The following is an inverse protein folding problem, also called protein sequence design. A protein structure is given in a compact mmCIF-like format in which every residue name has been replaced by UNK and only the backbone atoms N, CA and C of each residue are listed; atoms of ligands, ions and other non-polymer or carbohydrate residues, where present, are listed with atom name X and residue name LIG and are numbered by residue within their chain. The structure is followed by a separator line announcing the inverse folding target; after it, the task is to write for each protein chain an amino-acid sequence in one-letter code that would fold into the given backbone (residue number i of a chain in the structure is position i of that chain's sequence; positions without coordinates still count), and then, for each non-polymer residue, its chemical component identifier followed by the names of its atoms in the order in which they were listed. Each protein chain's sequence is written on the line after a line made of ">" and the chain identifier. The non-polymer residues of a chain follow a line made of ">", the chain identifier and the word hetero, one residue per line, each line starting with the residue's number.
data_IF_811203578620
#
_entry.id   IF_811203578620
#
_cell.length_a   1.000
_cell.length_b   1.000
_cell.length_c   1.000
_cell.angle_alpha   90.00
_cell.angle_beta   90.00
_cell.angle_gamma   90.00
#
_symmetry.space_group_name_H-M   'P 1'
#
loop_
_entity.id
_entity.type
_entity.pdbx_description
1 polymer ?
#
# COMPACT_ATOMS: atom_id res chain seq x y z
N UNK A 1 -6.18 -2.95 -16.69
CA UNK A 1 -6.14 -2.06 -16.02
C UNK A 1 -6.08 -0.78 -16.74
N UNK A 2 -6.61 0.53 -16.76
CA UNK A 2 -6.42 1.34 -17.73
C UNK A 2 -5.37 2.03 -18.02
N UNK A 3 -5.25 3.08 -19.01
CA UNK A 3 -3.61 3.48 -19.14
C UNK A 3 -2.93 4.81 -18.12
N UNK A 4 -4.80 5.21 -17.96
CA UNK A 4 -4.23 6.51 -16.94
C UNK A 4 -3.63 6.36 -15.74
N UNK A 5 -3.77 5.03 -15.04
CA UNK A 5 -3.71 4.53 -14.03
C UNK A 5 -2.30 3.53 -13.65
N UNK A 6 -1.99 3.21 -15.05
CA UNK A 6 -1.26 2.23 -15.34
C UNK A 6 0.10 2.98 -15.55
N UNK A 7 1.32 2.37 -14.75
CA UNK A 7 2.72 2.40 -15.24
C UNK A 7 3.23 1.58 -16.22
N UNK A 8 4.46 1.95 -17.55
CA UNK A 8 4.44 0.79 -18.36
C UNK A 8 5.28 -0.23 -17.36
N UNK A 9 6.46 -0.12 -16.72
CA UNK A 9 6.73 -1.22 -16.27
C UNK A 9 6.34 -2.15 -15.16
N UNK A 10 4.95 -2.14 -14.93
CA UNK A 10 4.02 -2.71 -14.13
C UNK A 10 3.52 -3.49 -15.37
N UNK A 11 3.05 -2.69 -16.00
CA UNK A 11 1.86 -3.20 -17.40
C UNK A 11 2.69 -4.24 -18.18
N UNK A 12 4.27 -4.08 -18.37
CA UNK A 12 4.78 -4.99 -18.91
C UNK A 12 5.01 -6.41 -18.60
N UNK A 13 4.86 -6.29 -17.46
CA UNK A 13 5.05 -7.69 -16.22
C UNK A 13 3.77 -8.86 -17.07
N UNK A 14 2.23 -8.06 -17.01
CA UNK A 14 1.07 -8.47 -17.58
C UNK A 14 0.48 -8.37 -18.92
N UNK A 15 1.54 -8.21 -19.80
CA UNK A 15 1.51 -8.36 -21.57
C UNK A 15 1.11 -9.99 -21.55
N UNK A 16 0.45 -10.25 -22.74
CA UNK A 16 -0.02 -11.61 -23.41
C UNK A 16 2.04 -12.23 -23.83
N UNK A 17 2.55 -11.24 -24.13
CA UNK A 17 3.77 -12.00 -24.38
C UNK A 17 4.92 -12.04 -23.18
N UNK A 18 4.38 -11.81 -22.45
CA UNK A 18 5.35 -12.01 -20.80
C UNK A 18 4.77 -13.09 -20.56
N UNK A 19 3.38 -13.19 -20.67
CA UNK A 19 2.91 -14.28 -19.76
C UNK A 19 3.37 -15.44 -20.38
N UNK A 20 3.32 -15.72 -21.85
CA UNK A 20 3.40 -16.48 -22.55
C UNK A 20 4.73 -16.93 -22.22
N UNK A 21 5.57 -16.16 -22.23
CA UNK A 21 7.19 -16.48 -21.91
C UNK A 21 6.98 -17.16 -20.73
N UNK A 22 6.63 -16.63 -19.70
CA UNK A 22 6.54 -17.32 -18.20
C UNK A 22 5.82 -19.15 -18.83
N UNK A 23 5.11 -18.99 -19.49
CA UNK A 23 4.49 -20.33 -19.81
C UNK A 23 5.39 -21.06 -20.42
N UNK A 24 6.36 -20.25 -21.25
CA UNK A 24 7.27 -21.24 -22.10
C UNK A 24 8.46 -21.79 -21.32
N UNK A 25 8.60 -20.56 -20.12
CA UNK A 25 10.02 -20.97 -19.12
C UNK A 25 9.37 -22.59 -18.23
N UNK A 26 8.30 -22.57 -17.81
CA UNK A 26 7.83 -22.98 -17.23
C UNK A 26 7.84 -24.78 -17.95
N UNK A 27 7.75 -24.70 -18.85
CA UNK A 27 7.90 -25.75 -20.02
C UNK A 27 8.88 -26.57 -19.79
N UNK A 28 9.81 -25.60 -20.39
CA UNK A 28 11.51 -25.44 -20.84
C UNK A 28 11.79 -26.34 -19.31
N UNK A 29 11.78 -25.61 -18.16
CA UNK A 29 11.95 -26.03 -17.21
C UNK A 29 11.63 -27.11 -16.52
N UNK A 30 10.36 -28.12 -17.02
CA UNK A 30 9.62 -28.87 -16.70
C UNK A 30 10.61 -30.35 -17.38
N UNK A 31 11.08 -30.05 -18.77
CA UNK A 31 11.43 -31.11 -19.87
C UNK A 31 13.10 -31.47 -19.07
N UNK A 32 13.67 -29.90 -18.76
CA UNK A 32 14.86 -30.44 -18.12
C UNK A 32 15.28 -31.14 -16.77
N UNK A 33 14.07 -30.84 -16.23
CA UNK A 33 13.92 -31.53 -15.12
C UNK A 33 13.21 -33.00 -15.21
N UNK A 34 12.70 -33.56 -15.97
CA UNK A 34 12.71 -34.94 -16.91
C UNK A 34 13.65 -35.34 -17.57
N UNK A 35 14.67 -34.42 -17.81
CA UNK A 35 16.04 -34.90 -18.28
C UNK A 35 16.88 -35.59 -17.10
N UNK A 36 17.01 -35.11 -16.48
CA UNK A 36 17.66 -34.93 -14.90
C UNK A 36 17.14 -36.67 -14.29
N UNK A 37 15.83 -36.81 -14.41
CA UNK A 37 15.13 -37.82 -13.80
C UNK A 37 15.92 -39.60 -14.97
N UNK A 38 16.48 -39.24 -16.13
CA UNK A 38 16.60 -39.81 -17.57
C UNK A 38 15.87 -40.04 -18.05
N UNK A 39 14.25 -39.47 -18.58
CA UNK A 39 13.42 -39.61 -19.01
C UNK A 39 13.14 -38.59 -20.26
N UNK A 40 13.78 -37.50 -20.73
CA UNK A 40 13.65 -37.27 -21.98
C UNK A 40 15.47 -36.77 -22.28
N UNK A 41 15.98 -36.98 -23.26
CA UNK A 41 17.53 -37.64 -23.98
C UNK A 41 17.70 -35.64 -23.28
N UNK A 42 18.77 -35.53 -22.75
CA UNK A 42 19.26 -34.53 -23.00
C UNK A 42 19.59 -33.34 -24.55
N UNK A 43 19.99 -33.90 -25.35
CA UNK A 43 19.89 -33.06 -26.66
C UNK A 43 18.13 -32.79 -27.59
N UNK A 44 17.34 -33.19 -26.46
CA UNK A 44 16.24 -33.11 -26.99
C UNK A 44 15.78 -31.82 -26.39
N UNK A 45 16.00 -31.73 -24.79
CA UNK A 45 16.07 -30.72 -24.04
C UNK A 45 16.99 -29.58 -24.78
N UNK A 46 18.26 -29.86 -25.15
CA UNK A 46 19.06 -28.98 -25.88
C UNK A 46 17.98 -28.05 -27.30
N UNK A 47 17.57 -28.98 -27.93
CA UNK A 47 16.70 -28.69 -29.07
C UNK A 47 15.52 -27.92 -28.70
N UNK A 48 14.67 -27.88 -27.78
CA UNK A 48 13.64 -27.25 -27.24
C UNK A 48 14.36 -25.91 -26.61
N UNK A 49 14.98 -25.94 -25.80
CA UNK A 49 15.89 -24.66 -25.42
C UNK A 49 15.72 -23.52 -25.92
N UNK A 50 16.52 -24.03 -27.17
CA UNK A 50 17.64 -23.18 -28.54
C UNK A 50 16.33 -23.12 -29.15
N UNK A 51 15.36 -23.79 -29.42
CA UNK A 51 14.08 -23.47 -30.85
C UNK A 51 12.90 -23.37 -30.27
N UNK A 52 12.38 -23.75 -29.04
CA UNK A 52 11.27 -23.23 -28.49
C UNK A 52 10.33 -21.87 -28.69
N UNK A 53 9.89 -21.46 -29.39
CA UNK A 53 8.99 -19.89 -29.82
C UNK A 53 7.70 -20.45 -29.42
N UNK A 54 6.97 -18.82 -29.47
CA UNK A 54 5.85 -18.94 -29.71
C UNK A 54 5.49 -17.87 -30.47
N UNK A 55 3.82 -17.21 -31.10
CA UNK A 55 3.75 -15.81 -31.56
C UNK A 55 2.23 -15.35 -30.76
N UNK A 56 2.29 -14.79 -30.04
CA UNK A 56 0.69 -14.77 -29.40
C UNK A 56 -0.73 -14.76 -30.44
N UNK A 57 -0.59 -14.22 -31.76
CA UNK A 57 -1.46 -13.69 -32.50
C UNK A 57 -1.67 -14.93 -32.77
N UNK A 58 -0.39 -16.46 -33.45
CA UNK A 58 -0.91 -17.97 -33.95
C UNK A 58 -1.38 -18.56 -32.74
N UNK A 59 -1.01 -18.13 -31.33
CA UNK A 59 -1.90 -18.70 -30.38
C UNK A 59 -3.46 -18.59 -30.04
N UNK A 60 -3.72 -17.01 -30.17
CA UNK A 60 -5.13 -16.91 -30.45
C UNK A 60 -5.61 -17.97 -31.16
N UNK A 61 -5.08 -17.96 -33.19
CA UNK A 61 -5.99 -18.76 -33.87
C UNK A 61 -6.09 -20.11 -33.31
N UNK A 62 -5.49 -20.47 -32.79
CA UNK A 62 -5.56 -22.01 -32.23
C UNK A 62 -6.32 -21.73 -30.96
N UNK A 63 -6.55 -21.35 -30.66
CA UNK A 63 -7.59 -21.29 -29.13
C UNK A 63 -8.75 -20.71 -29.73
N UNK A 64 -9.35 -20.28 -30.82
CA UNK A 64 -10.51 -19.92 -31.36
C UNK A 64 -11.24 -21.15 -32.37
N UNK A 65 -10.07 -22.54 -32.83
CA UNK A 65 -10.66 -23.65 -32.65
C UNK A 65 -10.86 -24.86 -31.29
N UNK A 66 -9.61 -24.85 -30.52
CA UNK A 66 -9.70 -25.70 -29.20
C UNK A 66 -10.41 -25.04 -28.44
N UNK A 67 -11.01 -23.89 -28.13
CA UNK A 67 -11.44 -23.67 -27.50
C UNK A 67 -10.89 -23.37 -26.07
N UNK A 68 -9.26 -23.54 -26.05
CA UNK A 68 -8.33 -24.05 -24.64
C UNK A 68 -7.29 -22.91 -24.62
N UNK A 69 -7.12 -22.10 -23.97
CA UNK A 69 -5.96 -21.40 -24.11
C UNK A 69 -4.20 -21.79 -24.03
N UNK A 70 -4.07 -23.17 -23.00
CA UNK A 70 -3.09 -23.96 -22.78
C UNK A 70 -2.85 -24.36 -23.64
N UNK A 71 -3.82 -25.20 -24.12
CA UNK A 71 -3.75 -26.12 -25.12
C UNK A 71 -3.32 -25.42 -26.87
N UNK A 72 -3.76 -24.10 -27.14
CA UNK A 72 -3.62 -23.46 -28.14
C UNK A 72 -1.86 -22.85 -28.30
N UNK A 73 -1.78 -22.55 -26.64
CA UNK A 73 -0.14 -22.14 -26.44
C UNK A 73 0.67 -23.33 -26.95
N UNK A 74 0.28 -24.58 -26.04
CA UNK A 74 1.50 -25.69 -26.08
C UNK A 74 1.64 -26.20 -27.73
N UNK A 75 0.37 -26.09 -28.72
CA UNK A 75 0.28 -26.20 -30.11
C UNK A 75 1.26 -25.41 -30.93
N UNK A 76 1.28 -23.88 -30.50
CA UNK A 76 1.71 -22.77 -31.39
C UNK A 76 3.36 -23.02 -30.60
N UNK A 77 3.39 -23.31 -29.46
CA UNK A 77 4.92 -24.15 -29.46
C UNK A 77 5.54 -25.01 -30.40
N UNK A 78 4.69 -26.12 -30.50
CA UNK A 78 4.80 -27.38 -31.26
C UNK A 78 5.14 -27.18 -32.57
N UNK A 79 4.74 -26.17 -33.02
CA UNK A 79 5.30 -25.92 -34.55
C UNK A 79 6.47 -25.04 -34.85
N UNK A 80 7.02 -24.41 -33.48
CA UNK A 80 8.61 -23.96 -33.65
C UNK A 80 9.98 -25.48 -33.63
N UNK A 81 9.02 -26.65 -33.19
CA UNK A 81 9.41 -27.66 -33.06
C UNK A 81 9.85 -29.10 -34.07
N UNK A 82 10.59 -29.75 -34.16
CA UNK A 82 11.03 -31.02 -34.52
C UNK A 82 10.12 -32.35 -33.79
N UNK A 83 10.85 -33.53 -34.07
CA UNK A 83 10.51 -34.37 -33.43
C UNK A 83 10.30 -34.79 -31.66
N UNK A 84 11.17 -33.68 -31.09
CA UNK A 84 11.33 -33.21 -29.56
C UNK A 84 10.41 -32.92 -28.96
N UNK A 85 8.83 -32.09 -30.08
CA UNK A 85 8.03 -31.36 -29.33
C UNK A 85 6.87 -32.24 -28.84
N UNK A 86 7.19 -33.42 -28.85
CA UNK A 86 6.07 -34.44 -27.97
C UNK A 86 6.81 -34.78 -26.15
N UNK A 87 7.38 -33.56 -26.04
CA UNK A 87 7.69 -33.78 -24.80
C UNK A 87 7.13 -32.42 -24.52
N UNK A 88 6.91 -31.68 -25.09
CA UNK A 88 5.94 -30.42 -24.75
C UNK A 88 4.69 -30.77 -23.98
N UNK A 89 4.67 -30.21 -22.07
CA UNK A 89 3.43 -30.41 -21.25
C UNK A 89 3.80 -32.05 -21.22
N UNK A 90 4.79 -32.31 -21.01
CA UNK A 90 4.71 -33.94 -20.53
C UNK A 90 4.25 -34.22 -19.60
N UNK A 91 3.58 -35.10 -18.75
CA UNK A 91 2.99 -35.18 -18.10
C UNK A 91 2.93 -34.03 -16.87
N UNK A 92 2.08 -32.61 -17.23
CA UNK A 92 1.37 -32.12 -16.90
C UNK A 92 0.02 -31.89 -16.97
N UNK A 93 -0.62 -30.93 -16.15
CA UNK A 93 -1.92 -30.42 -16.33
C UNK A 93 -1.53 -28.49 -16.77
N UNK A 94 -2.65 -28.43 -17.38
CA UNK A 94 -2.78 -26.40 -17.89
C UNK A 94 -2.62 -26.00 -16.43
N UNK A 95 -3.08 -26.08 -15.55
CA UNK A 95 -2.96 -25.69 -14.55
C UNK A 95 -1.42 -25.38 -13.18
N UNK A 96 -0.31 -26.59 -13.73
CA UNK A 96 0.72 -27.04 -13.54
C UNK A 96 1.63 -25.86 -13.89
N UNK A 97 0.96 -25.30 -15.23
CA UNK A 97 2.02 -24.40 -16.16
C UNK A 97 1.24 -22.89 -15.70
N UNK A 98 -0.28 -22.70 -15.73
CA UNK A 98 -0.71 -21.51 -15.33
C UNK A 98 -0.48 -20.64 -13.76
N UNK A 99 -0.53 -21.48 -12.72
CA UNK A 99 -0.26 -20.99 -11.28
C UNK A 99 0.92 -21.71 -11.50
N UNK A 100 2.08 -21.97 -11.71
CA UNK A 100 3.28 -21.50 -11.49
C UNK A 100 3.66 -20.39 -12.10
N UNK A 101 3.33 -20.20 -13.65
CA UNK A 101 3.55 -18.87 -14.27
C UNK A 101 3.22 -17.86 -13.54
N UNK A 102 1.55 -17.85 -12.94
CA UNK A 102 1.39 -16.75 -12.52
C UNK A 102 2.18 -16.46 -10.82
N UNK A 103 2.43 -17.54 -10.27
CA UNK A 103 3.56 -17.38 -9.10
C UNK A 103 4.81 -16.58 -10.00
N UNK A 104 5.18 -16.72 -10.63
CA UNK A 104 6.65 -16.18 -11.51
C UNK A 104 6.26 -14.83 -11.45
N UNK A 105 5.34 -14.38 -12.38
CA UNK A 105 4.81 -13.01 -12.49
C UNK A 105 4.21 -12.54 -11.42
N UNK A 106 3.82 -12.45 -10.17
CA UNK A 106 3.50 -12.17 -8.73
C UNK A 106 5.15 -11.80 -8.73
N UNK A 107 6.14 -12.31 -8.48
CA UNK A 107 7.22 -12.26 -8.45
C UNK A 107 7.52 -10.93 -8.66
N UNK A 108 8.01 -11.32 -10.21
CA UNK A 108 8.27 -9.90 -10.70
C UNK A 108 7.43 -8.63 -10.24
N UNK A 109 6.38 -8.81 -10.19
CA UNK A 109 5.31 -7.54 -9.95
C UNK A 109 5.61 -7.05 -8.17
N UNK A 110 5.91 -8.06 -7.44
CA UNK A 110 6.26 -7.89 -5.56
C UNK A 110 7.62 -7.01 -5.81
N UNK A 111 8.54 -7.08 -6.74
CA UNK A 111 9.72 -6.65 -7.07
C UNK A 111 9.77 -5.11 -6.92
N UNK A 112 8.73 -4.98 -8.03
CA UNK A 112 8.39 -3.33 -8.16
C UNK A 112 7.64 -2.46 -7.30
N UNK A 113 6.59 -3.47 -6.38
CA UNK A 113 5.70 -2.87 -5.45
C UNK A 113 6.73 -3.10 -4.09
N UNK A 114 7.47 -3.45 -4.15
CA UNK A 114 8.84 -3.35 -2.77
C UNK A 114 9.30 -2.36 -2.79
N UNK A 115 10.03 -2.16 -3.96
CA UNK A 115 10.36 -1.00 -4.48
C UNK A 115 9.90 0.24 -4.02
N UNK A 116 8.44 0.05 -5.08
CA UNK A 116 7.69 1.48 -4.22
C UNK A 116 7.26 1.79 -3.43
N UNK A 117 7.49 0.83 -2.17
CA UNK A 117 7.13 0.87 -0.80
C UNK A 117 8.14 1.24 -0.39
N UNK A 118 9.50 0.88 -0.47
CA UNK A 118 10.77 1.20 0.45
C UNK A 118 10.75 2.71 -0.11
N UNK A 119 10.90 3.35 -1.52
CA UNK A 119 11.02 4.43 -1.55
C UNK A 119 10.22 5.59 -1.09
N UNK A 120 8.56 5.15 -0.95
CA UNK A 120 7.82 6.06 -0.07
C UNK A 120 7.83 5.97 1.18
N UNK A 121 8.44 5.08 2.24
CA UNK A 121 8.76 4.51 3.48
C UNK A 121 10.02 6.16 3.38
N UNK A 122 10.82 6.58 2.53
CA UNK A 122 11.73 7.25 2.70
C UNK A 122 11.56 8.33 2.71
N UNK A 123 10.57 8.57 2.05
CA UNK A 123 9.83 10.26 1.85
C UNK A 123 8.80 10.64 2.82
N UNK A 124 8.57 9.55 3.36
CA UNK A 124 7.72 9.67 5.39
C UNK A 124 8.82 10.16 6.11
N UNK A 125 9.97 9.17 6.13
CA UNK A 125 10.99 9.82 6.67
C UNK A 125 11.54 10.84 6.89
N UNK A 126 12.09 11.48 5.33
CA UNK A 126 12.71 12.98 5.08
C UNK A 126 11.30 14.04 5.88
N UNK A 127 9.89 13.77 5.47
CA UNK A 127 9.59 14.88 5.62
C UNK A 127 8.89 14.77 7.05
N UNK A 128 8.97 13.44 8.01
CA UNK A 128 9.05 13.59 9.70
C UNK A 128 10.17 14.55 10.10
N UNK A 129 11.41 14.07 9.49
CA UNK A 129 12.53 15.14 9.97
C UNK A 129 12.37 16.37 10.27
N UNK A 130 11.97 17.25 8.56
CA UNK A 130 11.67 18.32 8.20
C UNK A 130 10.88 19.00 9.19
N UNK A 131 9.38 18.22 9.35
CA UNK A 131 8.81 19.11 10.43
C UNK A 131 8.66 18.44 11.91
N UNK A 132 9.84 18.06 12.11
CA UNK A 132 10.14 17.56 13.61
C UNK A 132 9.45 18.80 14.70
N UNK A 133 10.37 19.79 14.20
CA UNK A 133 10.12 21.49 15.09
C UNK A 133 8.84 22.02 15.05
N UNK A 134 8.14 21.67 13.64
CA UNK A 134 6.95 22.63 13.29
C UNK A 134 5.65 22.43 14.24
N UNK A 135 5.02 23.03 15.28
CA UNK A 135 4.08 23.55 15.80
C UNK A 135 2.83 23.15 14.57
N UNK A 136 2.11 22.64 15.55
CA UNK A 136 0.26 22.12 14.71
C UNK A 136 -0.44 21.99 15.82
N UNK A 137 -1.90 22.17 15.46
CA UNK A 137 -3.11 22.00 16.26
C UNK A 137 -3.11 20.57 16.06
N UNK A 138 -3.11 19.60 17.14
CA UNK A 138 -3.95 18.06 16.71
C UNK A 138 -5.69 18.30 16.95
N UNK A 139 -6.22 17.86 16.25
CA UNK A 139 -7.79 17.93 16.14
C UNK A 139 -8.20 16.49 16.35
N UNK A 140 -9.23 16.36 17.25
CA UNK A 140 -10.14 14.90 17.52
C UNK A 140 -11.50 15.78 17.46
N UNK A 141 -12.33 14.83 16.61
CA UNK A 141 -13.88 15.37 15.75
C UNK A 141 -13.65 16.32 15.45
N UNK A 142 -12.60 16.77 14.86
CA UNK A 142 -12.97 17.80 13.52
C UNK A 142 -12.42 19.35 14.88
N UNK A 143 -12.32 19.06 16.29
CA UNK A 143 -12.29 20.08 16.97
C UNK A 143 -10.58 20.05 17.78
N UNK A 144 -10.37 21.77 17.71
CA UNK A 144 -8.80 21.97 18.19
C UNK A 144 -8.79 20.78 19.62
N UNK A 145 -7.73 19.71 19.69
CA UNK A 145 -7.48 19.31 20.71
C UNK A 145 -6.49 19.71 21.67
N UNK A 146 -5.30 19.91 21.44
CA UNK A 146 -4.37 19.97 21.92
C UNK A 146 -2.76 20.26 20.84
N UNK A 147 -1.85 20.77 21.75
CA UNK A 147 -0.89 21.14 20.29
C UNK A 147 0.19 20.17 19.87
N UNK A 148 0.73 19.96 18.94
CA UNK A 148 1.88 18.93 18.83
C UNK A 148 2.40 19.70 17.38
N UNK A 149 3.67 18.66 17.09
CA UNK A 149 4.61 18.60 16.07
C UNK A 149 3.93 18.04 14.82
N UNK A 150 3.85 18.96 13.73
CA UNK A 150 3.74 18.34 12.46
C UNK A 150 4.29 16.87 11.84
N UNK A 151 5.88 17.35 12.45
CA UNK A 151 6.39 15.71 12.19
C UNK A 151 6.28 14.78 12.38
N UNK A 152 5.39 14.69 13.76
CA UNK A 152 5.20 13.45 14.28
C UNK A 152 3.94 12.87 13.78
N UNK A 153 2.80 13.60 12.74
CA UNK A 153 1.85 13.23 11.93
C UNK A 153 2.69 12.11 10.78
N UNK A 154 3.31 12.80 10.17
CA UNK A 154 4.88 12.07 9.17
C UNK A 154 5.78 10.85 9.74
N UNK A 155 5.89 10.85 10.96
CA UNK A 155 6.15 9.65 11.82
C UNK A 155 5.06 8.78 11.99
N UNK A 156 3.83 8.77 12.28
CA UNK A 156 2.91 7.89 12.37
C UNK A 156 2.55 7.32 10.83
N UNK A 157 2.88 8.14 10.30
CA UNK A 157 2.85 7.53 8.93
C UNK A 157 3.48 6.74 8.06
N UNK A 158 4.95 6.80 8.84
CA UNK A 158 6.25 6.30 8.47
C UNK A 158 6.00 4.70 9.42
N UNK A 159 5.94 5.13 10.81
CA UNK A 159 5.65 3.46 11.30
C UNK A 159 4.00 2.80 10.62
N UNK A 160 3.45 3.10 10.23
CA UNK A 160 2.39 2.40 9.77
C UNK A 160 2.56 1.88 8.29
N UNK A 161 3.76 2.68 7.63
CA UNK A 161 4.14 1.83 6.15
C UNK A 161 4.75 1.12 6.39
N UNK A 162 5.80 0.86 7.48
CA UNK A 162 6.87 -0.09 7.38
C UNK A 162 6.24 -1.47 8.20
N UNK A 163 4.66 -1.75 9.05
CA UNK A 163 4.30 -2.11 9.09
C UNK A 163 3.29 -2.99 8.05
N UNK A 164 3.35 -2.01 7.00
CA UNK A 164 2.84 -2.46 6.04
C UNK A 164 3.59 -3.30 4.90
N UNK A 165 4.85 -2.90 4.88
CA UNK A 165 5.95 -3.75 4.37
C UNK A 165 6.26 -5.13 4.64
N UNK A 166 6.22 -4.96 6.07
CA UNK A 166 6.12 -6.33 6.96
C UNK A 166 5.08 -7.31 6.32
N UNK A 167 3.66 -6.91 6.38
CA UNK A 167 2.68 -6.95 5.53
C UNK A 167 2.67 -7.94 4.30
N UNK A 168 3.22 -7.28 3.63
CA UNK A 168 3.43 -7.10 2.10
C UNK A 168 4.41 -8.49 1.96
N UNK A 169 5.53 -8.19 2.81
CA UNK A 169 6.55 -9.27 2.61
C UNK A 169 6.23 -10.84 2.89
N UNK A 170 5.23 -10.91 4.02
CA UNK A 170 4.85 -12.06 4.75
C UNK A 170 3.85 -12.88 3.02
N UNK A 171 2.47 -11.41 2.70
CA UNK A 171 1.91 -11.89 1.86
C UNK A 171 2.78 -12.23 0.38
N UNK A 172 3.22 -11.79 -0.15
CA UNK A 172 4.25 -12.20 -1.26
C UNK A 172 4.99 -13.63 -1.16
N UNK A 173 4.97 -14.08 -0.33
CA UNK A 173 5.47 -15.28 0.04
C UNK A 173 4.36 -16.55 -0.52
N UNK A 174 3.16 -16.30 0.21
CA UNK A 174 2.36 -17.26 -0.45
C UNK A 174 1.94 -17.39 -2.02
N UNK A 175 1.88 -16.33 -2.28
CA UNK A 175 1.73 -15.72 -4.06
C UNK A 175 2.88 -15.90 -4.50
N UNK A 176 4.08 -16.02 -4.59
CA UNK A 176 5.37 -16.57 -5.32
C UNK A 176 5.51 -17.80 -5.11
N UNK A 177 4.36 -18.62 -5.41
CA UNK A 177 4.66 -19.89 -5.50
C UNK A 177 3.97 -21.03 -6.88
N UNK A 178 4.75 -21.83 -7.23
CA UNK A 178 4.57 -22.78 -7.86
C UNK A 178 3.67 -24.41 -7.85
N UNK A 179 3.04 -25.19 -8.34
CA UNK A 179 2.52 -26.19 -8.32
C UNK A 179 2.73 -27.14 -9.70
N UNK A 180 2.87 -27.92 -9.03
CA UNK A 180 3.68 -29.01 -10.41
C UNK A 180 2.77 -30.48 -10.34
N UNK A 181 1.41 -30.32 -9.59
CA UNK A 181 1.16 -31.85 -8.71
C UNK A 181 0.24 -32.52 -9.77
N UNK A 182 0.21 -32.47 -10.97
CA UNK A 182 -1.16 -32.50 -11.88
C UNK A 182 -2.73 -32.56 -11.62
N UNK A 183 -3.09 -33.26 -12.09
CA UNK A 183 -4.85 -32.73 -12.17
C UNK A 183 -5.40 -32.98 -11.09
N UNK A 184 -5.24 -33.65 -9.74
CA UNK A 184 -5.61 -33.77 -8.06
C UNK A 184 -4.75 -33.20 -7.56
N UNK A 185 -3.29 -33.33 -7.55
CA UNK A 185 -2.51 -32.57 -6.39
C UNK A 185 -1.45 -34.16 -5.87
N UNK A 186 -1.98 -35.05 -6.34
CA UNK A 186 -1.49 -36.46 -6.02
C UNK A 186 -0.36 -36.73 -6.64
N UNK A 187 0.53 -35.84 -7.54
CA UNK A 187 1.54 -36.20 -8.37
C UNK A 187 1.90 -37.72 -9.54
N UNK A 188 0.44 -38.17 -9.18
CA UNK A 188 0.49 -40.05 -10.38
C UNK A 188 0.96 -39.23 -11.51
N UNK A 189 1.14 -38.31 -12.13
CA UNK A 189 1.90 -38.34 -13.55
C UNK A 189 3.60 -37.54 -13.39
N UNK A 190 3.01 -36.94 -12.54
CA UNK A 190 5.11 -36.05 -12.52
C UNK A 190 5.66 -36.12 -10.99
N UNK A 191 6.57 -36.48 -11.04
CA UNK A 191 7.45 -36.68 -9.34
C UNK A 191 7.46 -35.08 -9.04
N UNK A 192 7.35 -35.18 -7.52
CA UNK A 192 7.57 -33.94 -6.62
C UNK A 192 8.90 -33.38 -7.27
N UNK A 193 9.96 -34.21 -7.40
CA UNK A 193 11.14 -33.62 -7.92
C UNK A 193 11.36 -32.50 -8.67
N UNK A 194 10.69 -31.93 -9.85
CA UNK A 194 9.96 -31.94 -10.95
C UNK A 194 9.56 -30.40 -10.65
N UNK A 195 8.69 -30.50 -9.39
CA UNK A 195 7.69 -28.87 -8.97
C UNK A 195 8.53 -28.71 -8.36
N UNK A 196 9.71 -29.16 -7.64
CA UNK A 196 11.05 -28.29 -6.68
C UNK A 196 11.96 -28.28 -7.38
N UNK A 197 12.50 -28.43 -8.61
CA UNK A 197 12.98 -27.99 -9.35
C UNK A 197 12.86 -26.94 -10.59
N UNK A 198 11.65 -26.24 -11.07
CA UNK A 198 10.74 -25.64 -11.72
C UNK A 198 10.89 -24.58 -10.75
N UNK A 199 10.49 -24.39 -9.62
CA UNK A 199 10.39 -23.50 -8.69
C UNK A 199 11.68 -23.24 -8.36
N UNK A 200 12.97 -24.18 -7.95
CA UNK A 200 13.93 -23.15 -7.52
C UNK A 200 14.59 -22.03 -8.72
N UNK A 201 14.46 -22.86 -9.81
CA UNK A 201 15.04 -22.00 -10.99
C UNK A 201 14.32 -20.91 -10.92
N UNK A 202 13.23 -20.66 -11.12
CA UNK A 202 12.20 -19.32 -11.15
C UNK A 202 12.14 -18.38 -9.40
N UNK A 203 12.76 -19.33 -8.32
CA UNK A 203 13.28 -18.40 -7.26
C UNK A 203 11.78 -18.37 -6.73
N UNK A 204 11.17 -19.10 -6.57
CA UNK A 204 9.74 -18.97 -5.92
C UNK A 204 9.34 -20.64 -5.26
N UNK A 205 8.65 -20.17 -4.04
CA UNK A 205 8.41 -21.52 -3.32
C UNK A 205 7.63 -22.99 -4.07
N UNK A 206 8.32 -23.87 -3.98
CA UNK A 206 7.22 -24.94 -3.93
C UNK A 206 6.36 -25.68 -3.09
N UNK A 207 5.40 -25.34 -3.53
CA UNK A 207 4.07 -25.67 -2.88
C UNK A 207 4.14 -27.26 -1.97
N UNK A 208 4.14 -27.02 -0.61
CA UNK A 208 3.82 -28.24 0.05
C UNK A 208 3.02 -29.68 -0.20
N UNK A 209 2.01 -28.81 -0.39
CA UNK A 209 0.69 -29.65 -1.22
C UNK A 209 -0.30 -28.57 -1.98
N UNK A 210 -1.11 -28.95 -3.13
CA UNK A 210 -2.24 -28.29 -3.56
C UNK A 210 -3.10 -29.17 -4.08
N UNK A 211 -4.36 -29.01 -4.64
CA UNK A 211 -5.16 -29.58 -5.32
C UNK A 211 -4.78 -29.49 -6.96
N UNK A 212 -6.06 -29.80 -8.00
CA UNK A 212 -5.21 -29.47 -9.59
C UNK A 212 -4.88 -27.58 -9.64
N UNK A 213 -5.28 -26.84 -8.51
CA UNK A 213 -4.76 -25.38 -8.08
C UNK A 213 -4.20 -25.36 -6.96
N UNK A 214 -3.41 -23.84 -6.77
CA UNK A 214 -2.72 -23.28 -5.73
C UNK A 214 -4.05 -22.82 -4.78
N UNK A 215 -4.10 -23.19 -2.99
CA UNK A 215 -5.24 -22.84 -2.27
C UNK A 215 -5.31 -21.46 -3.02
N UNK A 216 -6.28 -20.77 -2.73
CA UNK A 216 -7.19 -19.30 -3.33
C UNK A 216 -6.75 -18.35 -1.86
N UNK A 217 -6.68 -19.26 -0.70
CA UNK A 217 -6.85 -18.26 0.39
C UNK A 217 -5.11 -17.55 0.50
N UNK A 218 -4.24 -18.29 -0.14
CA UNK A 218 -3.17 -17.37 -0.37
C UNK A 218 -3.04 -15.94 -1.51
N UNK A 219 -4.07 -15.90 -2.43
CA UNK A 219 -4.23 -14.63 -3.41
C UNK A 219 -5.25 -14.27 -2.78
N UNK A 220 -6.19 -14.28 -2.07
CA UNK A 220 -7.55 -13.55 -0.96
C UNK A 220 -6.27 -13.00 -0.01
N UNK A 221 -5.51 -13.45 0.99
CA UNK A 221 -4.73 -13.02 1.46
C UNK A 221 -3.70 -12.06 0.91
N UNK A 222 -3.18 -11.77 -0.05
CA UNK A 222 -2.25 -11.54 -1.16
C UNK A 222 -3.34 -9.95 -1.47
N UNK A 223 -4.21 -10.27 -1.83
CA UNK A 223 -4.66 -8.85 -2.45
C UNK A 223 -5.13 -8.22 -1.17
N UNK A 224 -5.95 -8.92 -0.09
CA UNK A 224 -6.26 -8.14 0.69
C UNK A 224 -5.19 -7.02 1.98
N UNK A 225 -4.17 -7.76 2.02
CA UNK A 225 -3.06 -6.76 2.06
C UNK A 225 -2.75 -5.74 1.33
N UNK A 226 -2.67 -5.65 -0.42
CA UNK A 226 -2.62 -4.76 -1.10
C UNK A 226 -3.58 -3.53 -1.05
N UNK A 227 -4.65 -4.18 -0.23
CA UNK A 227 -6.02 -3.05 0.04
C UNK A 227 -5.90 -2.31 1.38
N UNK A 228 -5.60 -3.10 2.28
CA UNK A 228 -5.04 -2.46 3.61
C UNK A 228 -3.80 -1.38 3.15
N UNK A 229 -2.50 -1.70 2.67
CA UNK A 229 -1.59 -1.02 1.73
C UNK A 229 -2.79 0.55 1.34
N UNK A 230 -3.65 0.42 0.09
CA UNK A 230 -4.38 0.83 -0.18
C UNK A 230 -5.15 2.01 0.63
N UNK A 231 -5.77 1.35 1.76
CA UNK A 231 -6.92 1.96 2.45
C UNK A 231 -5.68 3.05 3.62
N UNK A 232 -4.35 2.74 3.59
CA UNK A 232 -3.54 3.69 4.39
C UNK A 232 -3.34 5.05 3.60
N UNK A 233 -3.18 4.49 2.54
CA UNK A 233 -2.50 5.45 1.62
C UNK A 233 -3.52 5.90 1.38
N UNK A 234 -5.25 6.38 1.58
CA UNK A 234 -6.61 7.15 1.58
C UNK A 234 -6.03 7.60 2.65
N UNK A 235 -6.16 7.06 3.95
CA UNK A 235 -5.82 8.04 5.22
C UNK A 235 -5.16 8.99 5.26
N UNK A 236 -3.74 8.86 4.70
CA UNK A 236 -2.49 10.06 4.15
C UNK A 236 -3.58 11.41 3.37
N UNK A 237 -4.47 10.66 2.52
CA UNK A 237 -4.75 11.41 1.00
C UNK A 237 -6.42 12.42 1.45
N UNK A 238 -6.81 11.44 3.03
CA UNK A 238 -7.66 12.42 3.48
C UNK A 238 -7.08 13.49 4.85
N UNK A 239 -6.59 13.45 5.24
CA UNK A 239 -5.73 14.73 6.01
C UNK A 239 -4.94 15.51 4.92
N UNK A 240 -4.40 14.73 4.13
CA UNK A 240 -3.79 16.39 3.11
C UNK A 240 -5.45 17.23 2.16
N UNK A 241 -6.32 16.52 2.04
CA UNK A 241 -7.37 17.27 1.67
C UNK A 241 -7.85 18.00 2.44
N UNK A 242 -8.07 17.82 4.06
CA UNK A 242 -8.69 18.50 5.34
C UNK A 242 -7.35 19.49 5.89
N UNK A 243 -6.23 19.22 5.53
CA UNK A 243 -5.22 20.48 5.80
C UNK A 243 -5.55 21.33 4.18
N UNK A 244 -5.45 20.86 3.19
CA UNK A 244 -5.95 22.14 1.54
C UNK A 244 -7.14 22.99 2.75
N UNK A 245 -8.33 22.69 3.16
CA UNK A 245 -9.55 23.22 3.08
C UNK A 245 -9.33 24.56 3.92
N UNK A 246 -10.30 25.54 2.78
CA UNK A 246 -10.10 26.66 2.73
C UNK A 246 -9.99 27.84 4.77
N UNK A 247 -10.84 27.19 5.26
CA UNK A 247 -10.11 27.59 6.86
C UNK A 247 -9.60 26.96 7.74
N UNK A 248 -8.65 26.06 6.97
CA UNK A 248 -7.49 25.39 7.81
C UNK A 248 -6.25 26.26 6.81
N UNK A 249 -5.93 25.73 5.54
CA UNK A 249 -4.77 25.71 4.49
C UNK A 249 -3.41 25.68 5.36
N UNK A 250 -2.97 24.45 6.05
CA UNK A 250 -1.79 24.10 6.71
C UNK A 250 -1.30 23.80 5.59
N UNK A 251 -1.91 23.21 4.83
CA UNK A 251 -0.78 22.29 3.16
C UNK A 251 -1.88 22.37 2.54
N UNK A 252 -0.76 22.42 1.05
CA UNK A 252 -1.54 22.34 -0.30
C UNK A 252 -1.12 21.38 -0.84
N UNK A 253 -1.30 20.42 -2.15
CA UNK A 253 -0.88 20.01 -3.04
C UNK A 253 -0.05 20.83 -4.16
N UNK A 254 1.17 20.59 -4.43
CA UNK A 254 2.05 21.31 -5.27
C UNK A 254 1.43 22.11 -6.63
N UNK A 255 0.98 22.86 -6.65
CA UNK A 255 0.43 23.76 -8.04
C UNK A 255 1.48 23.93 -8.84
N UNK A 256 1.37 23.30 -10.23
CA UNK A 256 2.49 23.18 -11.03
C UNK A 256 2.31 24.53 -11.92
N UNK A 257 3.35 25.42 -12.23
CA UNK A 257 3.32 26.60 -13.89
C UNK A 257 2.38 26.19 -14.57
N UNK A 258 1.45 26.98 -15.43
CA UNK A 258 0.02 26.04 -16.36
C UNK A 258 -0.70 25.92 -15.98
N UNK A 259 -0.52 24.85 -14.51
CA UNK A 259 -1.97 24.08 -13.82
C UNK A 259 -3.04 24.61 -14.00
N UNK A 260 -4.51 24.00 -14.09
CA UNK A 260 -5.67 25.16 -14.55
C UNK A 260 -6.28 24.04 -12.88
N UNK A 261 -6.49 24.58 -11.93
CA UNK A 261 -7.21 23.88 -10.43
C UNK A 261 -8.52 24.19 -11.19
N UNK A 262 -8.95 24.86 -11.51
CA UNK A 262 -11.24 24.74 -11.84
C UNK A 262 -10.91 25.59 -13.31
N UNK A 263 -12.25 24.69 -14.14
CA UNK A 263 -12.66 25.42 -15.42
C UNK A 263 -13.35 26.89 -14.97
N UNK A 264 -13.85 27.01 -13.93
CA UNK A 264 -14.41 28.25 -13.90
C UNK A 264 -14.13 29.32 -13.03
N UNK A 265 -13.29 28.48 -11.47
CA UNK A 265 -12.63 29.96 -10.79
C UNK A 265 -11.25 29.54 -10.24
N UNK A 266 -10.28 30.56 -11.71
CA UNK A 266 -9.06 30.61 -11.66
C UNK A 266 -7.81 30.47 -10.42
N UNK A 267 -8.44 30.97 -9.25
CA UNK A 267 -8.23 30.74 -7.90
C UNK A 267 -7.94 29.47 -7.24
N UNK A 268 -9.03 28.77 -7.15
CA UNK A 268 -9.36 27.63 -6.91
C UNK A 268 -8.90 26.11 -7.14
N UNK A 269 -8.10 25.59 -6.22
CA UNK A 269 -6.61 24.88 -6.16
C UNK A 269 -7.27 23.91 -5.67
N UNK A 270 -7.69 22.71 -6.24
CA UNK A 270 -8.51 21.33 -5.56
C UNK A 270 -7.71 20.45 -5.18
N UNK A 271 -7.14 19.67 -4.09
CA UNK A 271 -6.63 18.56 -3.61
C UNK A 271 -7.00 17.26 -4.57
N UNK A 272 -7.32 17.85 -5.94
CA UNK A 272 -7.90 16.32 -6.81
C UNK A 272 -6.88 15.11 -7.00
N UNK A 273 -5.55 15.35 -6.45
CA UNK A 273 -4.41 13.72 -6.71
C UNK A 273 -5.21 13.34 -5.63
N UNK A 274 -5.00 14.08 -4.38
CA UNK A 274 -5.53 12.63 -3.39
C UNK A 274 -7.22 12.37 -3.56
N UNK A 275 -8.05 13.13 -3.83
CA UNK A 275 -9.05 12.41 -4.24
C UNK A 275 -9.01 11.28 -5.33
N UNK A 276 -8.20 11.78 -6.26
CA UNK A 276 -7.74 10.05 -6.89
C UNK A 276 -7.41 9.20 -6.37
N UNK A 277 -6.83 9.14 -5.03
CA UNK A 277 -6.22 8.26 -3.98
C UNK A 277 -7.10 7.18 -3.43
N UNK A 278 -8.03 8.39 -2.96
CA UNK A 278 -8.76 7.74 -2.06
C UNK A 278 -9.87 7.00 -2.93
N UNK A 279 -10.33 7.71 -4.51
CA UNK A 279 -11.14 6.71 -5.41
C UNK A 279 -10.55 5.24 -5.61
N UNK A 280 -8.77 4.94 -6.19
CA UNK A 280 -8.31 4.01 -6.39
C UNK A 280 -8.44 3.33 -4.99
N UNK A 281 -8.50 3.57 -3.50
CA UNK A 281 -8.55 2.61 -2.87
C UNK A 281 -10.01 1.67 -2.56
N UNK A 282 -11.06 2.26 -3.03
CA UNK A 282 -12.21 1.92 -2.71
C UNK A 282 -12.57 0.71 -3.93
N UNK A 283 -12.10 0.99 -5.27
CA UNK A 283 -11.61 -0.20 -6.24
C UNK A 283 -10.73 -1.28 -5.68
N UNK A 284 -9.48 -0.94 -5.34
CA UNK A 284 -8.72 -2.04 -4.74
C UNK A 284 -9.46 -2.70 -3.70
N UNK A 285 -10.40 -2.15 -2.65
CA UNK A 285 -11.15 -2.99 -1.75
C UNK A 285 -12.24 -3.59 -2.79
N UNK A 286 -12.97 -3.46 -3.68
CA UNK A 286 -13.96 -4.28 -4.58
C UNK A 286 -12.95 -5.83 -5.55
N UNK A 287 -11.61 -5.44 -5.37
CA UNK A 287 -10.61 -6.28 -5.67
C UNK A 287 -10.42 -7.66 -4.48
N UNK A 288 -10.14 -7.37 -3.66
CA UNK A 288 -10.51 -7.84 -2.24
C UNK A 288 -11.60 -9.03 -1.88
N UNK A 289 -12.49 -7.71 -1.84
CA UNK A 289 -14.01 -8.63 -2.14
C UNK A 289 -14.15 -9.76 -3.09
N UNK A 290 -13.46 -9.53 -4.40
CA UNK A 290 -13.83 -10.76 -5.58
C UNK A 290 -12.68 -11.81 -5.15
N UNK A 291 -11.78 -11.67 -4.52
CA UNK A 291 -10.46 -12.47 -4.15
C UNK A 291 -10.82 -13.52 -3.45
N UNK A 292 -11.42 -12.96 -2.57
CA UNK A 292 -12.19 -13.49 -0.83
C UNK A 292 -13.22 -14.63 -1.69
N UNK A 293 -14.47 -14.24 -2.40
CA UNK A 293 -14.73 -15.25 -3.00
C UNK A 293 -14.09 -16.32 -3.74
N UNK A 294 -13.26 -16.44 -4.36
CA UNK A 294 -12.25 -17.71 -5.18
C UNK A 294 -11.95 -18.36 -4.30
N UNK A 295 -11.78 -17.82 -2.80
CA UNK A 295 -11.45 -19.27 -1.85
C UNK A 295 -12.11 -20.44 -1.90
N UNK A 296 -13.54 -20.43 -1.83
CA UNK A 296 -14.15 -21.20 -1.71
C UNK A 296 -14.36 -22.04 -3.70
N UNK A 297 -13.75 -22.89 -3.98
CA UNK A 297 -13.37 -23.81 -4.61
C UNK A 297 -14.56 -25.19 -4.57
N UNK A 298 -15.51 -25.71 -5.88
CA UNK A 298 -15.50 -26.85 -5.68
C UNK A 298 -14.34 -28.29 -5.93
N UNK A 299 -14.76 -29.17 -4.88
CA UNK A 299 -13.82 -30.37 -5.06
C UNK A 299 -12.51 -29.69 -5.65
N UNK A 300 -11.77 -30.23 -6.00
CA UNK A 300 -10.33 -29.81 -6.42
C UNK A 300 -10.09 -28.72 -7.22
N UNK A 301 -10.97 -28.15 -8.06
CA UNK A 301 -11.43 -27.13 -8.66
C UNK A 301 -12.47 -27.29 -9.73
N UNK A 302 -13.00 -25.79 -9.32
CA UNK A 302 -13.81 -25.27 -10.67
C UNK A 302 -13.42 -24.08 -10.97
N UNK A 303 -13.15 -23.83 -12.27
CA UNK A 303 -12.81 -22.33 -13.44
C UNK A 303 -12.91 -21.40 -12.80
N UNK A 304 -14.05 -20.74 -11.72
CA UNK A 304 -14.95 -19.74 -11.34
C UNK A 304 -13.63 -18.66 -11.32
N UNK A 305 -12.83 -19.09 -10.68
CA UNK A 305 -11.99 -18.42 -9.99
C UNK A 305 -10.77 -17.76 -11.35
N UNK A 306 -10.55 -18.12 -12.51
CA UNK A 306 -9.68 -18.09 -13.22
C UNK A 306 -10.35 -16.98 -14.04
N UNK A 307 -11.60 -16.61 -14.55
CA UNK A 307 -11.83 -15.30 -15.14
C UNK A 307 -11.86 -13.67 -14.01
N UNK A 308 -11.86 -14.20 -12.70
CA UNK A 308 -11.98 -12.88 -11.59
C UNK A 308 -10.57 -12.50 -11.60
N UNK A 309 -9.34 -13.75 -11.51
CA UNK A 309 -8.14 -13.83 -11.55
C UNK A 309 -7.84 -12.91 -12.20
N UNK A 310 -8.00 -13.19 -14.15
CA UNK A 310 -7.10 -12.66 -14.99
C UNK A 310 -7.86 -11.30 -14.88
N UNK A 311 -8.30 -10.49 -14.17
CA UNK A 311 -8.62 -9.27 -13.64
C UNK A 311 -8.12 -8.84 -13.07
N UNK A 312 -8.47 -9.27 -11.46
CA UNK A 312 -7.57 -8.25 -10.25
C UNK A 312 -6.14 -8.17 -10.20
N UNK A 313 -5.38 -9.52 -10.56
CA UNK A 313 -4.07 -9.91 -10.44
C UNK A 313 -3.59 -9.18 -11.06
N UNK A 314 -3.58 -8.74 -12.13
CA UNK A 314 -2.85 -7.11 -13.40
C UNK A 314 -3.68 -5.98 -12.65
N UNK A 315 -4.72 -5.82 -12.22
CA UNK A 315 -5.68 -4.54 -11.86
C UNK A 315 -4.54 -4.65 -10.44
N UNK A 316 -5.13 -5.07 -10.01
CA UNK A 316 -4.92 -4.66 -7.94
C UNK A 316 -3.33 -4.17 -8.12
N UNK A 317 -1.87 -5.04 -8.96
CA UNK A 317 -0.71 -4.19 -9.05
C UNK A 317 -0.36 -3.41 -9.38
N UNK A 318 -1.19 -3.23 -10.57
CA UNK A 318 -0.96 -1.95 -11.21
C UNK A 318 -1.48 -0.81 -10.27
N UNK A 319 -2.78 -1.27 -10.19
CA UNK A 319 -3.12 0.14 -9.73
C UNK A 319 -2.54 0.27 -8.08
N UNK A 320 -1.68 -0.53 -7.32
CA UNK A 320 -1.32 0.25 -6.14
C UNK A 320 -0.02 0.49 -6.52
N UNK A 321 0.50 0.37 -7.63
CA UNK A 321 2.06 0.40 -8.44
C UNK A 321 1.64 2.22 -8.44
N UNK A 322 0.81 2.45 -8.97
CA UNK A 322 0.50 4.03 -9.62
C UNK A 322 -0.29 4.61 -8.02
N UNK A 323 -0.71 3.84 -7.55
CA UNK A 323 -1.20 4.95 -6.08
C UNK A 323 0.33 5.22 -5.53
N UNK A 324 1.29 4.41 -5.37
CA UNK A 324 2.26 4.70 -4.29
C UNK A 324 2.97 5.69 -5.11
N UNK A 325 3.20 5.80 -6.79
CA UNK A 325 4.53 6.02 -7.03
C UNK A 325 3.77 7.98 -7.37
N UNK A 326 2.20 7.72 -7.96
CA UNK A 326 1.65 8.99 -7.48
C UNK A 326 1.73 9.55 -6.45
N UNK A 327 1.28 8.83 -4.93
CA UNK A 327 0.94 9.86 -3.99
C UNK A 327 2.62 10.16 -3.37
N UNK A 328 3.22 9.13 -3.39
CA UNK A 328 4.58 9.55 -3.40
C UNK A 328 5.11 10.57 -3.76
N UNK A 329 5.09 11.08 -4.79
CA UNK A 329 5.35 12.31 -5.72
C UNK A 329 4.47 13.80 -5.04
N UNK A 330 3.06 14.05 -4.51
CA UNK A 330 2.47 14.56 -4.18
C UNK A 330 2.79 15.04 -2.44
N UNK A 331 3.28 13.93 -1.89
CA UNK A 331 3.73 14.04 -0.29
C UNK A 331 5.21 14.80 -0.22
N UNK A 332 5.65 14.70 -1.36
CA UNK A 332 7.87 14.65 -1.47
C UNK A 332 7.20 16.20 -1.80
N UNK A 333 6.50 16.77 -2.63
CA UNK A 333 6.35 18.29 -3.23
C UNK A 333 4.89 19.09 -2.63
N UNK A 334 4.73 18.37 -1.21
CA UNK A 334 3.41 18.84 -0.64
C UNK A 334 3.85 20.12 -0.43
N UNK A 335 3.21 21.55 -0.29
CA UNK A 335 3.19 22.46 0.11
C UNK A 335 2.91 22.52 1.80
N UNK A 336 3.50 22.87 2.51
CA UNK A 336 3.63 23.46 3.92
C UNK A 336 3.16 24.55 4.70
N UNK A 337 2.78 25.49 5.58
CA UNK A 337 2.38 26.51 5.53
C UNK A 337 2.43 26.84 6.95
N UNK A 338 3.68 27.24 7.92
CA UNK A 338 3.67 26.78 9.13
C UNK A 338 3.80 27.84 10.16
N UNK A 339 3.28 28.88 9.40
CA UNK A 339 2.82 30.06 10.03
C UNK A 339 1.34 30.40 10.04
N UNK A 340 0.78 29.30 9.26
CA UNK A 340 -0.78 29.58 8.78
C UNK A 340 -1.06 28.10 10.36
N UNK A 341 -0.49 27.26 10.71
CA UNK A 341 -0.21 25.94 11.40
C UNK A 341 -0.38 27.00 12.66
N UNK A 342 0.69 27.55 12.89
CA UNK A 342 0.97 28.92 14.15
C UNK A 342 -0.29 29.44 14.54
N UNK A 343 -0.53 30.21 13.44
CA UNK A 343 -2.19 30.94 13.82
C UNK A 343 -2.61 30.45 14.17
N UNK A 344 -3.10 28.78 13.55
CA UNK A 344 -4.73 28.09 13.89
C UNK A 344 -4.56 27.74 15.44
N UNK A 345 -3.20 27.61 16.32
CA UNK A 345 -2.83 27.89 17.41
C UNK A 345 -3.57 28.27 17.90
N UNK A 346 -3.56 29.57 17.69
CA UNK A 346 -3.87 30.93 18.30
C UNK A 346 -5.34 31.01 18.11
N UNK A 347 -6.19 30.30 16.72
CA UNK A 347 -7.49 30.40 16.80
C UNK A 347 -8.64 30.82 17.88
N UNK A 348 -7.94 30.45 18.92
CA UNK A 348 -8.96 29.92 20.35
C UNK A 348 -8.57 30.93 21.25
N UNK A 349 -7.47 31.75 20.52
CA UNK A 349 -7.48 33.34 21.37
C UNK A 349 -6.60 32.80 22.84
N UNK A 350 -5.84 31.19 23.38
CA UNK A 350 -4.97 31.13 24.08
C UNK A 350 -6.24 29.86 24.96
N UNK A 351 -7.50 29.47 24.56
CA UNK A 351 -7.98 28.74 25.67
C UNK A 351 -7.74 27.03 25.20
N UNK A 352 -6.90 26.54 24.18
CA UNK A 352 -5.81 25.63 24.24
C UNK A 352 -4.69 25.12 25.31
N UNK A 353 -4.58 26.13 26.11
CA UNK A 353 -4.02 26.09 27.10
C UNK A 353 -4.54 25.52 28.13
N UNK A 354 -6.32 26.24 28.35
CA UNK A 354 -6.63 25.53 29.51
C UNK A 354 -6.20 24.37 30.51
N UNK A 355 -5.73 23.56 30.02
CA UNK A 355 -5.38 22.27 30.23
C UNK A 355 -4.48 22.05 31.39
N UNK A 356 -2.77 23.08 30.51
CA UNK A 356 -1.90 23.83 31.49
C UNK A 356 -2.44 24.31 32.80
N UNK A 357 -2.95 25.15 31.99
CA UNK A 357 -3.24 26.20 33.49
C UNK A 357 -3.89 25.37 34.83
N UNK A 358 -5.11 24.13 34.16
CA UNK A 358 -5.69 23.39 34.96
C UNK A 358 -4.72 22.53 36.13
N UNK A 359 -3.31 21.76 35.12
CA UNK A 359 -2.68 21.36 35.55
C UNK A 359 -1.38 22.02 36.46
N UNK A 360 -1.12 23.34 36.81
CA UNK A 360 -0.50 24.35 37.18
C UNK A 360 -1.65 25.10 38.76
N UNK A 361 -2.54 24.60 38.40
CA UNK A 361 -3.42 24.50 39.79
C UNK A 361 -3.32 23.87 40.55
N UNK A 362 -3.50 22.63 40.08
CA UNK A 362 -3.09 20.89 40.96
C UNK A 362 -2.05 20.61 41.62
N UNK A 363 -0.88 21.26 40.60
CA UNK A 363 0.42 21.19 41.34
C UNK A 363 0.68 22.45 42.33
N UNK A 364 0.08 23.36 42.62
CA UNK A 364 -0.43 24.12 44.45
C UNK A 364 -1.25 23.70 44.77
N UNK A 365 -1.84 22.52 44.86
CA UNK A 365 -2.78 21.52 46.09
C UNK A 365 -4.04 21.57 45.38
N UNK A 366 -4.46 22.47 44.82
CA UNK A 366 -6.29 22.45 44.04
C UNK A 366 -6.36 20.61 43.80
N UNK A 367 -7.88 20.29 44.65
CA UNK A 367 -8.46 19.36 43.68
C UNK A 367 -8.86 19.54 42.08
N UNK A 368 -8.94 18.71 41.52
CA UNK A 368 -8.79 18.29 40.00
C UNK A 368 -10.31 19.60 39.73
N UNK A 369 -11.09 18.57 40.52
CA UNK A 369 -12.71 19.31 40.31
C UNK A 369 -12.51 20.68 40.82
N UNK A 370 -11.62 21.39 41.78
CA UNK A 370 -11.59 22.63 42.12
C UNK A 370 -10.63 23.08 41.24
N UNK A 371 -9.57 23.07 40.03
CA UNK A 371 -9.03 23.30 39.57
C UNK A 371 -10.00 23.34 37.55
N UNK A 372 -10.65 22.57 37.91
CA UNK A 372 -11.56 22.12 36.83
C UNK A 372 -12.47 23.66 36.43
N UNK A 373 -13.19 23.84 37.79
CA UNK A 373 -14.10 24.47 38.13
C UNK A 373 -13.62 26.41 37.83
N UNK A 374 -12.43 26.40 38.57
CA UNK A 374 -11.71 27.49 38.33
C UNK A 374 -11.82 27.96 36.89
N UNK A 375 -11.07 27.20 36.28
CA UNK A 375 -10.79 27.69 34.79
C UNK A 375 -11.75 27.20 33.63
N UNK A 376 -12.80 26.83 33.79
CA UNK A 376 -14.15 26.15 32.80
C UNK A 376 -14.82 27.61 32.62
N UNK A 377 -15.21 28.09 33.71
CA UNK A 377 -15.80 29.48 33.03
C UNK A 377 -14.85 30.46 32.53
N UNK A 378 -14.04 30.84 33.12
CA UNK A 378 -13.24 31.70 32.38
C UNK A 378 -12.70 31.39 30.49
N UNK A 379 -12.38 30.11 30.93
CA UNK A 379 -12.06 29.45 29.35
C UNK A 379 -13.61 29.78 28.43
N UNK A 380 -14.62 29.06 28.98
CA UNK A 380 -15.72 29.25 27.91
C UNK A 380 -16.16 31.03 28.13
N UNK A 381 -16.22 32.41 28.68
CA UNK A 381 -16.01 33.14 28.39
C UNK A 381 -15.00 33.84 27.14
N UNK A 382 -13.87 33.74 27.34
CA UNK A 382 -13.00 33.59 26.38
C UNK A 382 -13.66 32.64 25.11
N UNK A 383 -14.08 32.35 25.01
CA UNK A 383 -14.47 31.59 23.84
C UNK A 383 -15.88 32.19 22.93
N UNK A 384 -16.87 32.00 24.44
CA UNK A 384 -18.01 32.93 23.92
C UNK A 384 -17.95 34.00 23.43
N UNK A 385 -16.81 35.33 24.40
CA UNK A 385 -17.38 36.61 24.10
C UNK A 385 -15.62 36.94 22.58
N UNK A 386 -15.26 35.94 22.31
CA UNK A 386 -13.79 36.33 21.64
C UNK A 386 -12.68 36.94 22.19
N UNK A 387 -12.42 36.44 23.32
CA UNK A 387 -11.57 37.48 24.48
C UNK A 387 -10.35 36.81 24.79
N UNK A 388 -8.76 37.29 24.81
CA UNK A 388 -8.02 36.60 25.01
C UNK A 388 -7.76 35.97 26.92
N UNK A 389 -7.74 34.75 26.59
CA UNK A 389 -7.75 34.02 27.47
C UNK A 389 -6.47 33.95 28.77
N UNK A 390 -5.44 34.04 28.42
CA UNK A 390 -4.72 34.41 29.36
C UNK A 390 -4.95 35.79 30.02
N UNK A 391 -5.64 36.85 29.03
CA UNK A 391 -5.88 37.93 29.75
C UNK A 391 -6.84 38.07 31.08
N UNK A 392 -8.28 37.08 30.43
CA UNK A 392 -8.88 36.71 31.72
C UNK A 392 -8.61 36.66 33.03
N UNK A 393 -7.24 35.20 32.45
CA UNK A 393 -6.68 34.73 33.75
C UNK A 393 -6.17 35.71 34.59
N UNK A 394 -5.58 36.57 34.61
CA UNK A 394 -4.86 37.17 35.18
C UNK A 394 -5.74 38.08 35.78
N UNK A 395 -7.02 38.72 35.11
CA UNK A 395 -8.01 38.78 36.21
C UNK A 395 -8.58 38.21 37.17
N UNK A 396 -8.34 37.46 37.35
CA UNK A 396 -9.04 36.10 37.96
C UNK A 396 -8.39 35.50 39.65
N UNK A 397 -9.22 36.21 40.41
CA UNK A 397 -8.32 36.21 42.09
C UNK A 397 -8.48 34.65 42.00
N UNK A 398 -8.79 33.38 42.01
CA UNK A 398 -9.28 32.61 41.92
C UNK A 398 -7.66 31.73 41.59
N UNK A 399 -7.37 32.49 40.42
CA UNK A 399 -5.98 31.51 39.57
C UNK A 399 -4.62 32.64 40.09
N UNK A 400 -4.82 33.65 40.49
CA UNK A 400 -3.63 34.40 41.05
C UNK A 400 -3.13 34.45 42.17
N UNK A 401 -4.06 33.71 42.86
CA UNK A 401 -4.04 33.33 44.17
C UNK A 401 -3.07 32.06 44.61
N UNK A 402 -3.05 31.35 43.27
CA UNK A 402 -1.69 30.57 43.51
C UNK A 402 -0.69 30.29 42.33
N UNK A 403 -0.77 31.22 41.24
CA UNK A 403 0.35 31.10 40.06
C UNK A 403 0.78 32.60 40.27
N UNK A 404 1.92 32.83 40.84
CA UNK A 404 2.51 34.10 39.87
C UNK A 404 2.21 34.04 38.56
N UNK A 405 2.51 35.93 37.63
CA UNK A 405 2.37 36.12 36.55
C UNK A 405 2.93 35.45 35.88
N UNK A 406 4.81 34.61 36.20
CA UNK A 406 5.40 34.08 35.43
C UNK A 406 5.14 32.64 35.50
N UNK A 407 4.68 31.97 36.29
CA UNK A 407 3.76 30.69 36.47
C UNK A 407 2.82 30.53 35.49
N UNK A 408 1.86 31.21 35.59
CA UNK A 408 0.72 31.79 34.49
C UNK A 408 1.31 32.04 32.85
N UNK A 409 2.52 32.62 32.69
CA UNK A 409 2.61 32.84 31.08
C UNK A 409 3.97 31.94 30.77
N UNK A 410 4.27 31.20 31.82
CA UNK A 410 4.74 29.34 31.58
C UNK A 410 3.99 28.67 30.79
N UNK A 411 2.34 28.65 31.23
CA UNK A 411 1.62 27.96 30.92
C UNK A 411 1.01 27.99 29.07
N UNK A 412 1.50 29.10 28.84
CA UNK A 412 1.16 29.55 26.73
C UNK A 412 2.29 29.40 26.23
N UNK A 413 2.97 28.75 26.47
CA UNK A 413 4.43 28.31 26.02
C UNK A 413 4.33 26.90 24.78
N UNK A 414 4.88 26.70 23.94
CA UNK A 414 4.94 25.56 22.99
C UNK A 414 5.80 24.49 23.47
N UNK A 415 6.93 24.93 23.82
CA UNK A 415 7.86 24.30 24.19
C UNK A 415 7.83 22.63 25.41
N UNK A 416 6.70 22.99 25.96
CA UNK A 416 6.09 21.83 26.61
C UNK A 416 5.60 20.87 26.18
N UNK A 417 5.07 21.03 24.96
CA UNK A 417 4.49 19.91 23.90
C UNK A 417 5.39 19.34 23.10
N UNK A 418 6.60 19.72 23.06
CA UNK A 418 7.86 18.82 22.39
C UNK A 418 8.39 18.26 23.01
N UNK A 419 8.73 18.46 24.49
CA UNK A 419 9.55 17.90 25.35
C UNK A 419 9.66 16.27 25.02
N UNK A 420 9.02 15.75 24.50
CA UNK A 420 9.06 14.46 24.31
C UNK A 420 8.98 13.97 23.09
N UNK A 421 9.05 14.91 21.43
CA UNK A 421 8.84 14.47 20.55
C UNK A 421 10.42 13.55 20.11
N UNK A 422 11.91 14.26 20.73
CA UNK A 422 12.80 13.27 20.07
C UNK A 422 12.79 12.02 20.65
N UNK A 423 12.67 11.64 21.58
CA UNK A 423 12.28 10.15 22.50
C UNK A 423 11.17 9.54 21.53
N UNK A 424 10.15 10.13 20.91
CA UNK A 424 9.09 9.32 20.07
C UNK A 424 9.70 9.34 18.91
N UNK A 425 10.53 10.11 18.28
CA UNK A 425 11.14 10.09 16.97
C UNK A 425 12.59 8.66 17.17
N UNK A 426 13.54 9.01 18.10
CA UNK A 426 14.03 7.92 18.65
C UNK A 426 13.60 6.09 18.86
N UNK A 427 12.01 6.37 19.02
CA UNK A 427 11.55 5.09 19.66
C UNK A 427 10.81 4.26 18.10
N UNK A 428 10.63 5.58 17.23
CA UNK A 428 10.57 5.03 16.03
C UNK A 428 11.36 4.44 14.93
N UNK A 429 12.78 5.09 15.70
CA UNK A 429 13.79 4.84 14.69
C UNK A 429 14.28 5.53 13.74
N UNK A 430 13.75 6.49 13.53
CA UNK A 430 14.07 7.85 12.55
C UNK A 430 15.03 8.50 12.97
N UNK A 431 15.23 9.00 14.37
CA UNK A 431 16.26 9.49 14.38
C UNK A 431 17.92 8.22 15.29
#
# INVERSE_FOLDING_TARGET
>A
MIERYSRKVMRDVWTEENKFSAYLEVEILSCEAWSRLGVIPAEDVDKIRAAATFKVDRSREIEEQTRHDVVAFTRAVSESLGPERKWVHYGLTSTDVVDTANGYLLKQANAILLKDLEEFLAVLKRRAIEFKDTPCIGRTHGIHADITSFGLKWALWYEEMKRNIERFQFARKGVEAGKMSGAVGNFANIPPSIQDYVCEKLGIHSADISTQVLQRDRHAYYIATLAVIASTLEQMAFEVRNLQRTEVREAEEAFRKGQKGSSAMPHKRNPISSENICGCARVMRGYMSASCENVALWHERDISHSSTERIILPDATELLDYMLTRFKGILENLTVYPENMLSNIWLTRGVIFAQRVMNALIGKGLTREQAYDTVQPVAMKAWTEGLDYQTLLRGEEAVMRYLSEDELAGCFTLDYYFKNVDYIFKRVGIL
#
